data_IF_818905153681
#
_entry.id   IF_818905153681
#
_cell.length_a   1.000
_cell.length_b   1.000
_cell.length_c   1.000
_cell.angle_alpha   90.00
_cell.angle_beta   90.00
_cell.angle_gamma   90.00
#
_symmetry.space_group_name_H-M   'P 1'
#
loop_
_entity.id
_entity.type
_entity.pdbx_description
1 polymer ?
#
# COMPACT_ATOMS: atom_id res chain seq x y z
N UNK A 1 10.05 -23.96 23.12
CA UNK A 1 9.48 -23.09 22.06
C UNK A 1 10.88 -21.66 22.24
N UNK A 2 11.46 -21.90 20.89
CA UNK A 2 12.36 -21.10 20.68
C UNK A 2 12.72 -20.97 19.12
N UNK A 3 11.46 -20.12 18.34
CA UNK A 3 12.04 -20.05 17.22
C UNK A 3 13.13 -19.21 16.77
N UNK A 4 13.57 -19.90 15.43
CA UNK A 4 15.02 -19.48 15.64
C UNK A 4 14.68 -17.89 14.80
N UNK A 5 15.01 -16.52 14.99
CA UNK A 5 14.59 -15.24 14.29
C UNK A 5 15.65 -14.75 13.24
N UNK A 6 15.72 -14.47 12.65
CA UNK A 6 16.49 -14.31 10.74
C UNK A 6 15.67 -12.83 10.99
N UNK A 7 16.98 -11.74 10.42
CA UNK A 7 16.50 -10.38 9.92
C UNK A 7 17.62 -10.48 8.68
N UNK A 8 16.70 -10.14 7.51
CA UNK A 8 17.39 -9.97 6.51
C UNK A 8 17.16 -8.19 5.74
N UNK A 9 18.30 -7.28 6.36
CA UNK A 9 18.00 -6.05 6.26
C UNK A 9 18.12 -5.67 4.16
N UNK A 10 17.73 -4.68 4.09
CA UNK A 10 17.70 -3.72 2.73
C UNK A 10 16.58 -4.34 1.90
N UNK A 11 16.32 -3.97 0.44
CA UNK A 11 15.53 -4.23 -0.31
C UNK A 11 14.67 -5.54 -0.52
N UNK A 12 13.34 -5.83 -0.37
CA UNK A 12 12.60 -7.11 0.14
C UNK A 12 12.86 -7.89 -1.72
N UNK A 13 12.88 -7.43 -2.53
CA UNK A 13 13.02 -8.23 -3.94
C UNK A 13 14.22 -8.77 -3.51
N UNK A 14 15.68 -8.34 -3.71
CA UNK A 14 16.80 -8.54 -3.46
C UNK A 14 17.06 -9.84 -2.56
N UNK A 15 16.06 -9.54 -1.12
CA UNK A 15 15.99 -10.72 -0.16
C UNK A 15 15.77 -11.93 -0.72
N UNK A 16 14.09 -11.61 -1.60
CA UNK A 16 13.61 -12.57 -1.74
C UNK A 16 13.98 -13.58 -2.84
N UNK A 17 14.70 -12.91 -3.57
CA UNK A 17 15.61 -13.47 -4.83
C UNK A 17 16.55 -14.61 -4.24
N UNK A 18 17.20 -13.75 -3.44
CA UNK A 18 18.53 -14.29 -2.80
C UNK A 18 18.10 -16.03 -1.93
N UNK A 19 17.10 -15.58 -1.34
CA UNK A 19 16.12 -16.62 -0.24
C UNK A 19 15.84 -17.60 -1.16
N UNK A 20 15.38 -17.51 -2.10
CA UNK A 20 15.24 -18.28 -3.24
C UNK A 20 15.83 -19.29 -4.05
N UNK A 21 16.84 -18.55 -4.33
CA UNK A 21 18.16 -18.99 -4.79
C UNK A 21 19.17 -19.94 -4.17
N UNK A 22 18.87 -19.60 -2.55
CA UNK A 22 19.19 -20.52 -1.76
C UNK A 22 18.65 -21.69 -1.53
N UNK A 23 17.91 -21.69 -2.21
CA UNK A 23 16.39 -22.87 -1.41
C UNK A 23 16.12 -22.96 -0.10
N UNK A 24 15.64 -21.56 -0.30
CA UNK A 24 14.85 -21.06 1.50
C UNK A 24 13.25 -21.42 0.77
N UNK A 25 12.29 -22.28 1.50
CA UNK A 25 10.89 -21.99 1.17
C UNK A 25 10.15 -21.71 2.54
N UNK A 26 9.24 -21.33 2.67
CA UNK A 26 8.25 -20.98 4.10
C UNK A 26 6.95 -21.35 3.68
N UNK A 27 5.86 -21.67 5.16
CA UNK A 27 4.72 -22.14 4.99
C UNK A 27 3.89 -21.12 4.78
N UNK A 28 3.93 -19.69 5.17
CA UNK A 28 3.51 -18.81 5.12
C UNK A 28 3.92 -17.32 5.03
N UNK A 29 3.61 -16.41 4.43
CA UNK A 29 3.75 -15.01 4.03
C UNK A 29 3.03 -14.10 4.91
N UNK A 30 3.29 -13.11 5.66
CA UNK A 30 2.18 -12.36 5.98
C UNK A 30 3.23 -10.99 6.05
N UNK A 31 2.42 -10.12 5.36
CA UNK A 31 3.21 -8.70 5.08
C UNK A 31 1.99 -7.48 4.93
N UNK A 32 2.79 -6.07 4.94
CA UNK A 32 2.03 -4.98 5.65
C UNK A 32 2.77 -4.30 4.07
N UNK A 33 2.41 -4.75 3.07
CA UNK A 33 3.21 -3.77 1.89
C UNK A 33 2.94 -2.23 1.62
N UNK A 34 4.02 -1.56 0.90
CA UNK A 34 3.32 -0.04 0.76
C UNK A 34 1.61 0.54 0.21
N UNK A 35 0.92 1.42 0.39
CA UNK A 35 -0.49 1.26 0.05
C UNK A 35 -0.45 2.19 -1.15
N UNK A 36 0.60 2.76 -1.75
CA UNK A 36 0.70 4.03 -2.99
C UNK A 36 -0.32 5.13 -2.35
N UNK A 37 -0.58 5.78 -1.38
CA UNK A 37 -1.50 6.39 -0.58
C UNK A 37 -1.30 8.06 -1.56
N UNK A 38 -0.25 7.63 -3.07
CA UNK A 38 -0.29 9.00 -3.63
C UNK A 38 -1.55 9.46 -4.20
N UNK A 39 -1.52 10.82 -3.78
CA UNK A 39 -2.86 11.44 -4.55
C UNK A 39 -2.35 12.14 -5.86
N UNK A 40 -1.45 12.35 -6.15
CA UNK A 40 -1.06 13.24 -7.41
C UNK A 40 0.49 13.10 -8.06
N UNK A 41 0.60 12.05 -8.04
CA UNK A 41 1.95 11.90 -8.42
C UNK A 41 1.57 12.11 -9.80
N UNK A 42 0.85 11.69 -10.68
CA UNK A 42 0.83 11.71 -12.15
C UNK A 42 1.04 12.95 -13.05
N UNK A 43 0.41 14.44 -11.82
CA UNK A 43 0.94 15.58 -12.34
C UNK A 43 2.59 16.29 -11.64
N UNK A 44 2.69 15.81 -11.03
CA UNK A 44 4.67 16.38 -10.87
C UNK A 44 5.40 15.62 -10.14
N UNK A 45 5.01 14.41 -10.46
CA UNK A 45 6.57 12.82 -9.92
C UNK A 45 7.11 13.25 -11.18
N UNK A 46 7.32 13.38 -12.23
CA UNK A 46 8.41 13.10 -13.58
C UNK A 46 9.36 13.66 -12.80
N UNK A 47 10.68 13.55 -13.00
CA UNK A 47 11.98 13.79 -13.74
C UNK A 47 11.70 15.25 -14.70
N UNK A 48 12.56 16.09 -13.54
CA UNK A 48 12.14 17.31 -14.51
C UNK A 48 10.70 18.30 -14.37
N UNK A 49 9.88 17.91 -13.79
CA UNK A 49 8.24 18.56 -13.13
C UNK A 49 9.09 19.87 -12.69
N UNK A 50 8.55 21.16 -12.90
CA UNK A 50 8.36 22.05 -11.87
C UNK A 50 8.14 21.74 -10.63
N UNK A 51 9.02 22.40 -9.33
CA UNK A 51 8.73 22.14 -8.15
C UNK A 51 7.31 22.85 -7.83
N UNK A 52 6.26 21.76 -7.62
CA UNK A 52 5.06 22.18 -6.58
C UNK A 52 5.42 23.59 -5.73
N UNK A 53 4.56 24.55 -6.37
CA UNK A 53 4.52 26.10 -6.16
C UNK A 53 4.62 26.11 -3.87
N UNK A 54 5.22 26.39 -3.93
CA UNK A 54 5.29 26.93 -2.24
C UNK A 54 5.05 27.78 -1.63
N UNK A 55 5.47 29.20 -2.53
CA UNK A 55 4.93 30.59 -2.94
C UNK A 55 3.49 30.97 -2.62
N UNK A 56 2.84 31.46 -1.77
CA UNK A 56 1.62 31.34 -1.67
C UNK A 56 0.14 30.35 -1.61
N UNK A 57 0.86 29.05 -0.53
CA UNK A 57 -0.16 27.97 -0.28
C UNK A 57 0.51 26.84 0.81
N UNK A 58 -0.08 26.30 1.55
CA UNK A 58 0.50 25.53 2.74
C UNK A 58 1.45 24.80 2.61
N UNK A 59 2.32 24.31 1.29
CA UNK A 59 2.88 22.63 1.01
C UNK A 59 2.19 22.19 0.83
N UNK A 60 0.79 21.82 0.53
CA UNK A 60 -0.10 20.91 0.38
C UNK A 60 0.67 20.07 -0.78
N UNK A 61 1.19 20.67 -1.94
CA UNK A 61 1.44 20.09 -3.40
C UNK A 61 2.95 19.19 -3.06
N UNK A 62 3.99 19.96 -2.44
CA UNK A 62 4.64 18.90 -2.15
C UNK A 62 4.69 17.94 -1.16
N UNK A 63 3.67 18.23 -0.38
CA UNK A 63 3.25 16.66 0.48
C UNK A 63 2.20 15.61 -0.61
N UNK A 64 1.43 16.10 -1.28
CA UNK A 64 1.14 15.76 -2.52
C UNK A 64 1.98 14.59 -3.47
N UNK A 65 3.09 15.40 -3.85
CA UNK A 65 3.99 14.22 -4.61
C UNK A 65 4.61 12.65 -4.55
N UNK A 66 4.91 13.23 -3.22
CA UNK A 66 5.39 11.83 -2.20
C UNK A 66 4.05 10.67 -1.65
N UNK A 67 5.03 9.30 -1.60
CA UNK A 67 3.58 8.47 -1.00
C UNK A 67 2.68 9.27 0.64
N UNK A 68 2.38 8.18 1.47
CA UNK A 68 2.32 8.43 2.93
C UNK A 68 3.10 9.55 3.53
N UNK A 69 2.57 10.51 4.05
CA UNK A 69 3.20 11.39 4.99
C UNK A 69 4.13 11.97 3.53
N UNK A 70 4.12 11.59 2.36
CA UNK A 70 6.00 12.82 1.46
C UNK A 70 6.67 11.44 1.87
N UNK A 71 6.41 10.40 1.90
CA UNK A 71 7.70 9.27 1.83
C UNK A 71 7.90 8.37 1.08
N UNK A 72 9.09 8.41 0.40
CA UNK A 72 9.67 7.76 -1.07
C UNK A 72 8.81 6.04 -1.28
N UNK A 73 9.26 5.31 0.44
CA UNK A 73 8.85 3.93 0.70
C UNK A 73 7.03 4.01 -0.03
N UNK A 74 6.26 4.72 0.27
CA UNK A 74 5.17 4.16 -0.15
C UNK A 74 4.43 4.96 -1.47
N UNK A 75 5.37 5.41 -2.72
CA UNK A 75 4.98 5.58 -3.89
C UNK A 75 5.91 4.98 -4.70
N UNK A 76 6.53 3.48 -4.39
CA UNK A 76 7.09 2.51 -5.36
C UNK A 76 6.06 1.69 -6.33
N UNK A 77 4.96 1.56 -6.26
CA UNK A 77 4.12 1.02 -6.60
C UNK A 77 4.24 -0.40 -6.89
N UNK A 78 4.98 -1.01 -5.56
CA UNK A 78 5.08 -2.50 -5.48
C UNK A 78 3.98 -3.28 -5.07
N UNK A 79 3.11 -2.41 -5.20
CA UNK A 79 2.03 -3.49 -4.66
C UNK A 79 0.85 -3.77 -5.80
N UNK A 80 1.50 -3.22 -6.60
CA UNK A 80 0.63 -3.40 -7.98
C UNK A 80 1.73 -4.04 -8.61
N UNK A 81 3.08 -4.45 -8.51
CA UNK A 81 3.45 -5.31 -9.05
C UNK A 81 3.57 -6.52 -9.32
N UNK A 82 3.19 -7.42 -10.51
CA UNK A 82 2.97 -8.95 -10.37
C UNK A 82 4.52 -9.83 -10.27
N UNK A 83 5.56 -9.43 -10.72
CA UNK A 83 6.80 -9.58 -10.61
C UNK A 83 7.26 -9.75 -9.18
N UNK A 84 6.46 -8.79 -8.43
CA UNK A 84 7.12 -8.71 -6.40
C UNK A 84 6.26 -9.90 -6.18
N UNK A 85 5.16 -9.73 -6.66
CA UNK A 85 4.23 -11.23 -5.96
C UNK A 85 4.51 -12.27 -6.36
N UNK A 86 5.41 -12.80 -7.57
CA UNK A 86 5.86 -13.46 -8.25
C UNK A 86 6.63 -14.06 -7.25
N UNK A 87 7.35 -13.57 -6.52
CA UNK A 87 8.48 -13.82 -5.93
C UNK A 87 7.76 -14.27 -4.13
N UNK A 88 7.15 -13.50 -3.97
CA UNK A 88 6.38 -14.03 -2.32
C UNK A 88 5.56 -15.55 -3.07
N UNK A 89 5.07 -15.54 -4.46
CA UNK A 89 4.36 -17.20 -4.63
C UNK A 89 5.56 -18.19 -4.73
N UNK A 90 7.29 -17.54 -5.07
CA UNK A 90 7.77 -18.61 -5.50
C UNK A 90 8.45 -18.76 -4.30
N UNK A 91 8.49 -18.25 -3.21
CA UNK A 91 9.10 -18.84 -1.76
C UNK A 91 8.09 -19.25 -0.70
N UNK A 92 7.36 -19.62 -1.39
CA UNK A 92 5.75 -20.12 -0.45
C UNK A 92 6.12 -22.18 -1.16
N UNK A 93 6.15 -22.73 -0.02
CA UNK A 93 5.91 -24.46 -0.13
C UNK A 93 4.46 -25.04 -0.74
N UNK A 94 4.10 -25.79 -1.72
CA UNK A 94 3.36 -26.06 -2.05
C UNK A 94 2.03 -26.32 -1.12
N UNK A 95 1.05 -25.92 -0.98
CA UNK A 95 0.14 -25.26 0.03
C UNK A 95 0.16 -24.22 0.88
N UNK A 96 1.41 -23.34 0.48
CA UNK A 96 1.57 -22.32 1.83
C UNK A 96 1.08 -21.36 1.22
N UNK A 97 0.61 -20.39 2.21
CA UNK A 97 -0.28 -19.35 1.90
C UNK A 97 0.01 -17.96 2.47
N UNK A 98 -0.42 -16.88 1.71
CA UNK A 98 -0.13 -15.22 2.05
C UNK A 98 -1.26 -14.94 2.66
N UNK A 99 -0.68 -13.69 3.63
CA UNK A 99 -2.03 -12.95 3.77
C UNK A 99 -1.21 -11.28 4.36
N UNK A 100 -2.07 -10.78 3.13
CA UNK A 100 -0.85 -9.28 2.68
C UNK A 100 -2.47 -8.54 2.88
N UNK A 101 -2.19 -7.14 3.98
CA UNK A 101 -2.55 -6.37 4.15
C UNK A 101 -2.54 -5.25 2.84
N UNK A 102 -3.64 -4.34 2.81
CA UNK A 102 -3.62 -3.44 2.14
C UNK A 102 -4.84 -1.84 2.03
N UNK A 103 -4.63 -1.02 1.41
CA UNK A 103 -5.80 0.13 1.34
C UNK A 103 -6.82 -0.21 1.08
N UNK A 104 -7.99 0.15 1.64
CA UNK A 104 -9.10 0.54 1.31
C UNK A 104 -9.71 0.39 -0.21
N UNK A 105 -9.00 1.62 -0.85
CA UNK A 105 -8.92 2.47 -1.76
C UNK A 105 -8.65 1.92 -2.64
N UNK A 106 -7.10 0.95 -2.57
CA UNK A 106 -6.04 0.47 -3.49
C UNK A 106 -6.05 -0.91 -3.90
N UNK A 107 -6.29 -1.60 -2.89
CA UNK A 107 -6.17 -2.64 -2.42
C UNK A 107 -7.01 -3.86 -3.91
N UNK A 108 -7.65 -3.65 -4.33
CA UNK A 108 -8.18 -4.15 -5.86
C UNK A 108 -7.22 -4.24 -7.05
N UNK A 109 -6.16 -3.14 -6.68
CA UNK A 109 -4.94 -3.10 -7.61
C UNK A 109 -3.56 -4.36 -7.11
N UNK A 110 -3.74 -4.72 -6.05
CA UNK A 110 -2.69 -5.35 -5.27
C UNK A 110 -3.36 -7.37 -5.37
N UNK A 111 -5.07 -6.90 -5.78
CA UNK A 111 -5.22 -7.97 -5.07
C UNK A 111 -5.15 -9.04 -7.11
N UNK A 112 -5.44 -8.03 -7.83
CA UNK A 112 -5.14 -8.47 -9.51
C UNK A 112 -3.68 -8.78 -9.67
N UNK A 113 -2.74 -7.57 -8.96
CA UNK A 113 -1.42 -7.97 -9.10
C UNK A 113 -1.19 -9.30 -8.12
N UNK A 114 -1.52 -10.24 -7.38
CA UNK A 114 -1.31 -11.32 -6.67
C UNK A 114 -1.99 -12.25 -7.69
N UNK A 115 -3.05 -12.18 -8.74
CA UNK A 115 -3.72 -13.35 -9.04
C UNK A 115 -3.05 -13.28 -10.09
N UNK A 116 -2.43 -12.11 -10.96
CA UNK A 116 -1.16 -12.33 -12.13
C UNK A 116 -0.23 -12.95 -11.84
N UNK A 117 0.36 -12.67 -10.44
CA UNK A 117 1.60 -13.72 -10.26
C UNK A 117 1.19 -15.26 -10.03
N UNK A 118 -0.05 -15.59 -9.78
CA UNK A 118 -0.42 -17.12 -10.24
C UNK A 118 -1.14 -17.19 -8.49
N UNK A 119 -1.08 -16.37 -7.72
CA UNK A 119 -2.05 -16.88 -6.60
C UNK A 119 -3.56 -17.42 -6.98
N UNK A 120 -3.75 -18.39 -6.21
CA UNK A 120 -5.63 -18.43 -5.81
C UNK A 120 -6.16 -17.88 -5.10
N UNK A 121 -6.87 -16.71 -5.33
CA UNK A 121 -7.34 -15.99 -4.76
C UNK A 121 -8.49 -16.14 -3.52
N UNK A 122 -8.34 -15.98 -2.30
CA UNK A 122 -9.51 -16.58 -1.62
C UNK A 122 -10.43 -15.29 -0.82
N UNK A 123 -11.60 -15.40 -0.21
CA UNK A 123 -12.18 -14.25 0.28
C UNK A 123 -11.42 -13.67 1.31
N UNK A 124 -10.87 -12.14 0.55
CA UNK A 124 -10.07 -11.30 1.50
C UNK A 124 -10.88 -11.12 3.12
N UNK A 125 -10.15 -10.74 3.77
CA UNK A 125 -10.14 -10.70 5.17
C UNK A 125 -10.68 -9.50 5.47
N UNK A 126 -11.16 -8.34 6.50
CA UNK A 126 -11.68 -7.14 6.60
C UNK A 126 -10.92 -6.58 7.98
N UNK A 127 -9.83 -6.40 8.44
CA UNK A 127 -9.69 -5.08 9.28
C UNK A 127 -10.90 -4.07 9.79
N UNK A 128 -11.02 -4.30 10.52
CA UNK A 128 -12.03 -3.12 10.83
C UNK A 128 -12.03 -2.11 12.24
N UNK A 129 -11.97 -1.40 11.78
CA UNK A 129 -11.59 -0.18 12.72
C UNK A 129 -13.24 0.26 13.34
N UNK A 130 -13.70 -0.09 14.42
CA UNK A 130 -14.86 0.52 15.18
C UNK A 130 -15.05 2.40 15.64
N UNK A 131 -13.62 2.55 15.88
CA UNK A 131 -13.73 4.01 16.27
C UNK A 131 -12.83 5.26 15.07
N UNK A 132 -13.84 4.97 14.11
CA UNK A 132 -13.90 6.20 13.07
C UNK A 132 -13.76 7.31 13.53
N UNK A 133 -12.90 8.67 13.14
CA UNK A 133 -13.64 9.83 13.23
C UNK A 133 -13.76 10.29 11.69
N UNK A 134 -14.84 10.55 11.31
CA UNK A 134 -15.06 11.22 9.82
C UNK A 134 -13.91 12.58 9.73
N UNK A 135 -13.53 12.28 8.57
CA UNK A 135 -12.50 13.52 8.12
C UNK A 135 -13.01 14.01 7.19
N UNK A 136 -13.82 14.52 7.32
CA UNK A 136 -14.56 15.64 6.23
C UNK A 136 -13.28 16.66 5.40
N UNK A 137 -13.16 17.10 3.87
CA UNK A 137 -13.16 18.25 3.58
C UNK A 137 -13.37 19.71 3.39
N UNK A 138 -13.43 20.11 4.36
CA UNK A 138 -14.40 21.67 4.64
C UNK A 138 -14.35 22.55 3.64
N UNK A 139 -15.10 22.88 3.11
CA UNK A 139 -15.45 24.42 1.81
C UNK A 139 -14.75 25.75 3.40
N UNK A 140 -14.34 25.99 2.53
CA UNK A 140 -13.49 27.49 3.10
C UNK A 140 -14.05 28.77 2.35
N UNK A 141 -13.84 29.79 2.46
CA UNK A 141 -13.97 31.14 1.99
C UNK A 141 -15.33 31.25 1.21
N UNK A 142 -16.05 30.35 1.15
CA UNK A 142 -17.87 30.58 0.79
C UNK A 142 -18.49 30.88 2.24
N UNK A 143 -19.52 32.43 2.48
CA UNK A 143 -20.06 31.92 3.67
C UNK A 143 -21.34 31.41 3.90
N UNK A 144 -21.60 31.40 2.56
CA UNK A 144 -23.21 30.12 2.51
C UNK A 144 -22.66 28.76 2.69
N UNK A 145 -21.35 28.40 2.83
CA UNK A 145 -21.11 27.08 2.67
C UNK A 145 -20.31 27.00 4.05
N UNK A 146 -20.73 27.62 4.85
CA UNK A 146 -19.56 27.49 6.83
C UNK A 146 -20.29 26.33 6.83
N UNK A 147 -19.59 25.25 7.44
CA UNK A 147 -19.80 24.10 8.35
C UNK A 147 -19.93 23.28 6.97
N UNK A 148 -19.74 23.52 6.10
CA UNK A 148 -20.15 22.14 4.90
C UNK A 148 -18.64 21.68 4.76
N UNK A 149 -18.93 20.11 4.54
CA UNK A 149 -18.18 19.14 4.38
C UNK A 149 -18.15 18.28 3.74
N UNK A 150 -17.09 17.97 2.44
CA UNK A 150 -17.16 17.13 1.19
C UNK A 150 -16.44 16.12 1.64
N UNK A 151 -16.22 14.69 0.59
CA UNK A 151 -15.52 13.79 0.44
C UNK A 151 -15.20 12.69 1.60
N UNK A 152 -16.09 11.75 1.47
CA UNK A 152 -15.92 10.53 2.26
C UNK A 152 -14.39 10.19 1.76
N UNK A 153 -13.67 10.53 1.28
CA UNK A 153 -12.04 10.39 0.57
C UNK A 153 -11.33 9.88 1.69
N UNK A 154 -11.98 10.57 2.89
CA UNK A 154 -10.65 9.87 4.44
C UNK A 154 -11.54 9.77 5.50
N UNK A 155 -12.61 8.99 5.11
CA UNK A 155 -12.59 7.73 6.38
C UNK A 155 -11.44 7.35 6.37
N UNK A 156 -11.20 7.17 7.80
CA UNK A 156 -10.03 6.21 8.26
C UNK A 156 -10.85 5.21 8.24
N UNK A 157 -9.73 4.77 7.13
CA UNK A 157 -10.99 3.06 6.40
C UNK A 157 -11.16 2.27 7.87
N UNK A 158 -12.60 2.22 7.37
CA UNK A 158 -13.29 1.47 8.26
C UNK A 158 -13.24 0.17 8.55
N UNK A 159 -12.55 -0.31 7.04
CA UNK A 159 -12.55 -1.42 6.45
C UNK A 159 -11.05 -1.74 5.59
N UNK A 160 -9.71 -2.10 6.42
CA UNK A 160 -8.59 -2.32 5.62
C UNK A 160 -8.64 -4.16 5.07
N UNK A 161 -8.62 -4.03 4.10
CA UNK A 161 -8.70 -5.46 3.30
C UNK A 161 -7.50 -6.28 3.66
N UNK A 162 -7.19 -7.70 3.67
CA UNK A 162 -6.57 -8.25 3.72
C UNK A 162 -6.91 -9.56 2.97
N UNK A 163 -5.71 -9.47 2.08
CA UNK A 163 -5.71 -10.78 1.14
C UNK A 163 -5.33 -11.92 1.02
N UNK A 164 -5.61 -12.57 1.44
CA UNK A 164 -5.35 -14.20 1.21
C UNK A 164 -5.22 -14.83 -0.17
N UNK A 165 -4.24 -15.40 -0.20
CA UNK A 165 -3.88 -16.00 -1.47
C UNK A 165 -2.89 -17.37 -0.81
N UNK A 166 -2.99 -18.47 -2.14
CA UNK A 166 -2.41 -19.92 -1.95
C UNK A 166 -2.17 -20.33 -3.46
#
# INVERSE_FOLDING_TARGET
MGGRVTLHAGDNRVSLRRLIDQGVRVHSVVCDPPYALTSITKRFGKKGSACARTEGNDGSFARLSGGFMGKIWDATGIERDPEFWKLVYEILLPGGYVFAFSGARTGHWQACAMEIAGFIMHPMHGWVYGQGWPKPTYIKGVPEWEGWGYGTQSQKPALEPIYLGQ
#
